data_IF_193178011206
#
_entry.id   IF_193178011206
#
_cell.length_a   1.000
_cell.length_b   1.000
_cell.length_c   1.000
_cell.angle_alpha   90.00
_cell.angle_beta   90.00
_cell.angle_gamma   90.00
#
_symmetry.space_group_name_H-M   'P 1'
#
loop_
_entity.id
_entity.type
_entity.pdbx_description
1 polymer ?
#
# COMPACT_ATOMS: atom_id res chain seq x y z
N UNK A 1 1.04 -14.87 -17.77
CA UNK A 1 1.56 -15.89 -16.62
C UNK A 1 -0.01 -16.31 -15.89
N UNK A 2 -0.18 -16.08 -15.38
CA UNK A 2 -1.25 -16.78 -14.43
C UNK A 2 -2.51 -16.58 -14.87
N UNK A 3 -2.91 -15.52 -15.68
CA UNK A 3 -4.61 -15.81 -16.45
C UNK A 3 -4.32 -16.93 -17.74
N UNK A 4 -2.74 -17.11 -17.83
CA UNK A 4 -3.32 -18.21 -18.85
C UNK A 4 -2.88 -19.72 -17.78
N UNK A 5 -3.14 -19.45 -16.78
CA UNK A 5 -2.77 -20.85 -15.83
C UNK A 5 -1.19 -21.71 -15.87
N UNK A 6 -0.33 -20.80 -16.42
CA UNK A 6 0.86 -21.46 -16.39
C UNK A 6 1.74 -20.79 -14.96
N UNK A 7 0.79 -20.47 -14.20
CA UNK A 7 1.66 -20.73 -12.92
C UNK A 7 0.83 -20.42 -12.04
N UNK A 8 0.73 -20.75 -10.44
CA UNK A 8 -0.11 -21.26 -9.25
C UNK A 8 -0.32 -19.48 -8.94
N UNK A 9 -1.09 -19.23 -7.98
CA UNK A 9 -1.26 -18.05 -7.38
C UNK A 9 0.55 -16.95 -6.82
N UNK A 10 0.79 -16.55 -6.92
CA UNK A 10 1.99 -15.91 -6.69
C UNK A 10 1.97 -14.79 -5.72
N UNK A 11 2.36 -14.61 -4.39
CA UNK A 11 2.58 -13.70 -3.86
C UNK A 11 4.51 -12.72 -4.30
N UNK A 12 4.32 -11.55 -4.70
CA UNK A 12 5.41 -10.59 -4.88
C UNK A 12 5.99 -9.63 -3.84
N UNK A 13 6.52 -9.62 -3.14
CA UNK A 13 7.08 -8.89 -1.87
C UNK A 13 8.60 -8.26 -2.36
N UNK A 14 8.32 -7.19 -2.36
CA UNK A 14 9.44 -6.24 -2.78
C UNK A 14 9.71 -4.58 -2.14
N UNK A 15 10.79 -3.79 -2.94
CA UNK A 15 10.71 -2.69 -2.49
C UNK A 15 10.88 -1.73 -3.70
N UNK A 16 10.37 -0.60 -4.13
CA UNK A 16 10.67 0.35 -5.12
C UNK A 16 11.73 1.20 -4.79
N UNK A 17 12.76 1.63 -5.95
CA UNK A 17 13.49 3.16 -6.29
C UNK A 17 12.21 4.15 -5.84
N UNK A 18 12.22 5.10 -5.89
CA UNK A 18 11.62 6.36 -5.43
C UNK A 18 10.67 6.56 -6.73
N UNK A 19 9.18 6.28 -6.62
CA UNK A 19 8.21 6.28 -7.38
C UNK A 19 7.00 7.20 -7.11
N UNK A 20 6.61 8.00 -7.94
CA UNK A 20 5.29 8.21 -7.41
C UNK A 20 4.10 7.65 -8.49
N UNK A 21 3.17 7.15 -8.24
CA UNK A 21 2.07 6.34 -9.19
C UNK A 21 1.09 6.51 -9.47
N UNK A 22 0.37 7.00 -10.96
CA UNK A 22 -0.91 7.60 -10.93
C UNK A 22 -1.90 6.64 -11.20
N UNK A 23 -3.00 6.02 -10.51
CA UNK A 23 -3.50 5.20 -10.64
C UNK A 23 -4.97 5.55 -11.42
N UNK A 24 -6.23 5.10 -11.88
CA UNK A 24 -6.53 4.53 -12.68
C UNK A 24 -7.86 6.15 -12.27
N UNK A 25 -8.25 6.22 -10.99
CA UNK A 25 -8.80 7.97 -10.37
C UNK A 25 -7.80 9.25 -10.54
N UNK A 26 -6.75 8.65 -10.47
CA UNK A 26 -5.71 9.88 -10.38
C UNK A 26 -6.26 10.90 -10.94
N UNK A 27 -5.66 12.26 -10.17
CA UNK A 27 -5.69 13.56 -10.90
C UNK A 27 -4.48 14.38 -10.37
N UNK A 28 -4.07 14.92 -12.43
CA UNK A 28 -2.56 15.32 -12.51
C UNK A 28 -2.49 16.45 -10.92
N UNK A 29 -3.28 17.33 -10.53
CA UNK A 29 -3.82 18.43 -9.59
C UNK A 29 -3.24 17.66 -8.30
N UNK A 30 -3.01 16.27 -7.32
CA UNK A 30 -2.88 15.94 -6.83
C UNK A 30 -0.75 15.14 -6.47
N UNK A 31 -0.15 15.99 -7.49
CA UNK A 31 1.13 15.57 -7.51
C UNK A 31 1.37 17.07 -7.71
N UNK A 32 1.99 17.99 -6.28
CA UNK A 32 1.94 19.02 -5.98
C UNK A 32 3.68 19.43 -6.84
N UNK A 33 4.21 18.30 -6.69
CA UNK A 33 6.14 18.86 -7.02
C UNK A 33 6.01 18.64 -8.87
N UNK A 34 6.89 19.30 -9.12
CA UNK A 34 7.03 19.70 -10.74
C UNK A 34 8.14 18.97 -11.21
N UNK A 35 7.71 18.57 -12.66
CA UNK A 35 8.64 17.23 -13.23
C UNK A 35 9.93 17.70 -12.71
N UNK A 36 10.82 18.80 -12.66
CA UNK A 36 11.72 19.15 -12.96
C UNK A 36 12.19 19.05 -11.46
N UNK A 37 11.50 19.12 -10.20
CA UNK A 37 11.68 18.84 -8.55
C UNK A 37 12.09 17.40 -9.09
N UNK A 38 10.59 16.58 -8.73
CA UNK A 38 10.70 15.29 -9.06
C UNK A 38 12.02 14.44 -9.77
N UNK A 39 12.45 15.30 -10.98
CA UNK A 39 14.00 14.78 -11.38
C UNK A 39 14.87 15.09 -10.66
N UNK A 40 15.15 15.96 -10.29
CA UNK A 40 16.81 16.39 -8.86
C UNK A 40 16.05 15.54 -7.76
N UNK A 41 15.16 15.23 -6.62
CA UNK A 41 14.52 14.13 -6.03
C UNK A 41 14.61 12.63 -6.45
N UNK A 42 15.36 12.18 -8.17
CA UNK A 42 15.26 11.21 -8.00
C UNK A 42 14.03 10.36 -7.90
N UNK A 43 13.21 11.24 -8.25
CA UNK A 43 11.46 10.90 -8.41
C UNK A 43 11.06 10.14 -9.44
N UNK A 44 10.42 9.11 -10.01
CA UNK A 44 10.25 8.74 -11.71
C UNK A 44 8.12 9.52 -11.08
N UNK A 45 7.49 9.28 -12.23
CA UNK A 45 5.87 9.08 -12.32
C UNK A 45 5.90 8.40 -13.15
N UNK A 46 4.52 7.63 -12.72
CA UNK A 46 4.33 6.65 -14.14
C UNK A 46 2.31 6.39 -13.54
N UNK A 47 2.22 6.67 -14.83
CA UNK A 47 0.30 6.37 -15.14
C UNK A 47 0.07 4.63 -14.74
N UNK A 48 -0.41 3.95 -13.97
CA UNK A 48 -0.40 2.99 -13.84
C UNK A 48 -2.25 2.27 -13.82
N UNK A 49 -2.93 1.02 -14.04
CA UNK A 49 -3.80 0.57 -14.19
C UNK A 49 -4.56 0.55 -12.72
N UNK A 50 -3.79 0.15 -11.70
CA UNK A 50 -3.99 0.09 -10.24
C UNK A 50 -5.07 1.21 -9.86
N UNK A 51 -6.28 0.81 -9.12
CA UNK A 51 -7.43 1.56 -8.53
C UNK A 51 -6.16 2.33 -7.22
N UNK A 52 -7.53 3.30 -6.85
CA UNK A 52 -7.15 4.81 -6.56
C UNK A 52 -6.67 5.50 -7.02
N UNK A 53 -6.34 7.02 -6.39
CA UNK A 53 -5.59 8.18 -6.60
C UNK A 53 -3.86 8.08 -6.71
N UNK A 54 -3.23 8.95 -6.29
CA UNK A 54 -1.61 9.30 -6.30
C UNK A 54 -1.30 8.59 -5.50
N UNK A 55 0.03 7.97 -5.14
CA UNK A 55 0.47 7.13 -4.35
C UNK A 55 1.97 7.39 -4.37
N UNK A 56 3.04 7.53 -3.40
CA UNK A 56 4.63 7.01 -3.71
C UNK A 56 4.71 5.89 -3.27
N UNK A 57 5.74 5.03 -3.78
CA UNK A 57 6.60 4.27 -3.45
C UNK A 57 8.12 4.51 -3.67
N UNK A 58 9.05 4.34 -2.39
CA UNK A 58 10.31 3.95 -2.06
C UNK A 58 11.13 2.92 -0.98
N UNK A 59 12.18 3.18 -1.03
CA UNK A 59 12.72 2.17 -0.01
C UNK A 59 12.36 2.49 1.46
N UNK A 60 12.54 1.36 2.13
CA UNK A 60 11.22 1.29 3.45
C UNK A 60 10.16 1.33 3.40
N UNK A 61 9.57 0.42 2.38
CA UNK A 61 8.48 0.29 2.09
C UNK A 61 8.23 -1.07 1.44
N UNK A 62 7.22 -1.55 2.31
CA UNK A 62 7.24 -3.00 1.89
C UNK A 62 5.78 -2.94 1.16
N UNK A 63 6.48 -3.24 -0.74
CA UNK A 63 5.13 -3.72 -1.42
C UNK A 63 4.70 -5.10 -1.95
N UNK A 64 3.78 -5.48 -1.87
CA UNK A 64 3.47 -6.56 -2.14
C UNK A 64 2.15 -6.42 -3.03
N UNK A 65 2.76 -7.77 -4.11
CA UNK A 65 1.74 -7.99 -4.94
C UNK A 65 0.94 -9.33 -4.97
N UNK A 66 0.23 -9.32 -4.21
CA UNK A 66 -0.66 -10.42 -4.68
C UNK A 66 -1.34 -11.45 -6.23
N UNK A 67 -0.79 -11.92 -6.89
CA UNK A 67 -1.20 -12.28 -8.39
C UNK A 67 -1.92 -13.39 -7.99
N UNK A 68 -3.47 -13.41 -7.83
CA UNK A 68 -4.20 -14.47 -7.16
C UNK A 68 -5.51 -14.34 -8.58
N UNK A 69 -5.63 -15.76 -8.51
CA UNK A 69 -6.80 -15.46 -9.28
C UNK A 69 -8.23 -16.29 -8.02
N UNK A 70 -8.77 -15.23 -8.14
CA UNK A 70 -10.33 -15.28 -7.23
C UNK A 70 -10.83 -15.92 -7.16
N UNK A 71 -11.23 -16.44 -8.46
CA UNK A 71 -11.98 -17.83 -9.04
C UNK A 71 -11.64 -19.11 -7.92
N UNK A 72 -10.06 -19.52 -7.78
CA UNK A 72 -9.80 -20.05 -7.06
C UNK A 72 -10.29 -20.86 -5.75
N UNK A 73 -10.46 -19.56 -5.35
CA UNK A 73 -11.23 -19.47 -3.35
C UNK A 73 -12.23 -20.11 -3.29
N UNK A 74 -12.71 -20.98 -2.36
CA UNK A 74 -13.53 -21.42 -1.42
C UNK A 74 -14.10 -21.12 -0.78
N UNK A 75 -15.08 -19.91 0.15
CA UNK A 75 -15.85 -19.48 -1.28
C UNK A 75 -15.41 -18.95 -2.31
N UNK A 76 -16.10 -18.52 -3.11
CA UNK A 76 -15.59 -17.20 -4.18
C UNK A 76 -15.88 -16.23 -4.00
N UNK A 77 -14.12 -15.22 -4.35
CA UNK A 77 -13.84 -14.07 -3.39
C UNK A 77 -13.80 -13.23 -4.37
N UNK A 78 -14.95 -12.24 -3.69
CA UNK A 78 -15.02 -10.77 -4.95
C UNK A 78 -13.97 -9.86 -4.85
N UNK A 79 -14.18 -8.34 -5.38
CA UNK A 79 -12.97 -7.69 -6.02
C UNK A 79 -13.09 -6.69 -4.38
N UNK A 80 -14.00 -6.17 -3.27
CA UNK A 80 -14.26 -5.70 -1.92
C UNK A 80 -14.05 -6.69 -1.06
N UNK A 81 -14.58 -7.87 -1.16
CA UNK A 81 -14.17 -8.86 0.21
C UNK A 81 -12.58 -9.22 -0.04
N UNK A 82 -12.01 -9.32 -1.16
CA UNK A 82 -10.15 -9.20 -1.36
C UNK A 82 -9.83 -8.18 -0.79
N UNK A 83 -9.88 -6.86 -0.98
CA UNK A 83 -9.54 -5.76 -0.40
C UNK A 83 -9.54 -5.82 0.98
N UNK A 84 -10.31 -6.38 1.88
CA UNK A 84 -11.15 -5.99 3.00
C UNK A 84 -9.69 -7.51 3.75
N UNK A 85 -9.75 -8.62 2.94
CA UNK A 85 -8.90 -9.51 3.48
C UNK A 85 -7.02 -9.30 3.61
N UNK A 86 -6.78 -8.07 2.36
CA UNK A 86 -5.47 -7.13 2.29
C UNK A 86 -5.65 -6.29 3.64
N UNK A 87 -6.29 -5.53 3.63
CA UNK A 87 -6.97 -4.75 5.41
C UNK A 87 -6.19 -5.45 6.65
N UNK A 88 -7.38 -6.73 6.78
CA UNK A 88 -6.73 -7.59 7.61
C UNK A 88 -5.54 -8.16 7.96
N UNK A 89 -4.61 -8.77 6.34
CA UNK A 89 -3.14 -8.92 6.26
C UNK A 89 -2.58 -7.75 7.21
N UNK A 90 -2.37 -6.45 6.79
CA UNK A 90 -1.67 -5.52 7.29
C UNK A 90 -2.41 -5.51 8.45
N UNK A 91 -3.38 -5.69 9.21
CA UNK A 91 -3.96 -4.93 10.40
C UNK A 91 -3.49 -6.06 11.53
N UNK A 92 -3.38 -7.33 11.22
CA UNK A 92 -2.51 -8.24 11.72
C UNK A 92 -0.69 -8.20 11.51
N UNK A 93 -0.17 -7.90 10.37
CA UNK A 93 1.45 -7.94 10.07
C UNK A 93 1.42 -6.51 11.43
N UNK A 94 0.83 -5.56 11.28
CA UNK A 94 1.22 -4.41 12.74
C UNK A 94 0.72 -4.75 13.71
N UNK A 95 -0.21 -5.70 14.19
CA UNK A 95 -0.39 -6.13 15.35
C UNK A 95 0.38 -6.91 15.77
N UNK A 96 1.59 -7.50 15.09
CA UNK A 96 2.52 -8.87 15.63
C UNK A 96 3.90 -7.73 16.08
N UNK A 97 4.03 -6.34 15.44
CA UNK A 97 4.72 -5.50 16.05
C UNK A 97 4.27 -4.47 16.96
N UNK A 98 3.30 -4.61 17.86
CA UNK A 98 2.41 -4.52 18.93
C UNK A 98 1.55 -2.90 18.17
N UNK A 99 1.59 -2.24 17.13
CA UNK A 99 0.92 -1.09 16.50
C UNK A 99 -0.40 -1.69 16.19
N UNK A 100 -1.35 -0.97 17.16
CA UNK A 100 -2.64 -0.85 16.65
C UNK A 100 -3.52 -0.35 15.67
N UNK A 101 -3.72 -0.85 15.09
CA UNK A 101 -4.38 -0.54 13.14
C UNK A 101 -5.63 -0.97 13.26
N UNK A 102 -6.56 0.20 12.09
CA UNK A 102 -7.85 -0.46 11.59
C UNK A 102 -8.25 0.28 10.30
N UNK A 103 -9.70 -0.03 10.26
CA UNK A 103 -10.34 0.58 9.14
C UNK A 103 -10.93 1.74 9.23
N UNK A 104 -11.23 2.42 8.42
CA UNK A 104 -11.88 3.55 8.50
C UNK A 104 -12.85 3.49 7.26
N UNK A 105 -14.50 3.55 8.01
CA UNK A 105 -15.25 3.56 6.58
C UNK A 105 -15.10 4.37 5.33
N UNK A 106 -15.35 3.77 4.49
CA UNK A 106 -15.14 4.40 3.04
C UNK A 106 -13.54 4.98 2.86
N UNK A 107 -12.68 4.93 3.24
CA UNK A 107 -11.07 4.88 3.36
C UNK A 107 -10.30 3.58 3.09
N UNK A 108 -10.26 3.24 2.01
CA UNK A 108 -9.71 2.30 1.50
C UNK A 108 -7.76 1.72 2.75
N UNK A 109 -7.43 1.15 2.82
CA UNK A 109 -6.06 0.93 3.31
C UNK A 109 -6.31 0.88 5.07
N UNK A 110 -5.26 0.73 5.58
CA UNK A 110 -5.15 0.63 7.01
C UNK A 110 -4.46 1.86 7.84
N UNK A 111 -5.07 2.17 8.62
CA UNK A 111 -5.04 3.54 9.91
C UNK A 111 -4.89 3.03 10.94
N UNK A 112 -3.63 3.95 11.88
CA UNK A 112 -3.25 3.91 13.44
C UNK A 112 -4.81 4.61 13.49
N UNK A 113 -5.09 4.54 15.38
CA UNK A 113 -6.15 4.76 15.88
C UNK A 113 -5.49 6.59 16.31
N UNK A 114 -6.58 7.39 16.50
CA UNK A 114 -6.47 8.54 16.99
C UNK A 114 -5.99 8.54 18.69
N UNK A 115 -5.08 9.32 18.75
CA UNK A 115 -5.08 9.21 20.10
C UNK A 115 -5.19 10.99 20.77
N UNK A 116 -5.02 11.40 22.04
CA UNK A 116 -5.68 12.28 22.65
C UNK A 116 -4.37 13.58 21.65
N UNK A 117 -3.53 13.57 21.17
CA UNK A 117 -2.97 14.57 20.50
C UNK A 117 -2.49 14.19 19.30
N UNK A 118 -2.60 13.02 18.81
CA UNK A 118 -2.37 12.53 17.64
C UNK A 118 -3.76 12.23 16.67
N UNK A 119 -3.97 12.56 15.77
CA UNK A 119 -5.01 12.11 14.68
C UNK A 119 -4.33 10.31 14.17
N UNK A 120 -5.86 10.16 13.62
CA UNK A 120 -5.36 8.89 12.77
C UNK A 120 -4.51 8.86 11.38
N UNK A 121 -3.88 8.19 11.02
CA UNK A 121 -2.76 8.41 10.39
C UNK A 121 -2.44 6.73 9.23
N UNK A 122 -2.62 7.38 7.92
CA UNK A 122 -2.55 5.92 6.99
C UNK A 122 -1.23 5.38 7.29
N UNK A 123 -1.28 4.28 7.34
CA UNK A 123 0.60 3.24 7.55
C UNK A 123 0.33 2.33 6.19
N UNK A 124 -0.81 2.02 5.66
CA UNK A 124 -0.71 1.07 4.65
C UNK A 124 -1.87 1.80 3.60
N UNK A 125 -1.74 1.95 2.39
CA UNK A 125 -2.45 1.84 1.20
C UNK A 125 -2.65 0.94 0.47
N UNK A 126 -3.44 0.89 -0.44
CA UNK A 126 -4.70 -0.30 -1.15
C UNK A 126 -4.87 -0.05 -2.56
N UNK A 127 -4.15 -0.42 -3.57
CA UNK A 127 -4.71 -0.28 -4.38
C UNK A 127 -4.02 -1.89 -6.01
N UNK A 128 -5.52 -2.59 -6.14
CA UNK A 128 -5.77 -3.20 -6.76
C UNK A 128 -6.86 -3.44 -7.83
N UNK A 129 -5.97 -3.61 -9.12
CA UNK A 129 -6.61 -3.93 -10.28
C UNK A 129 -6.82 -5.58 -10.28
N UNK A 130 -8.37 -5.97 -11.02
CA UNK A 130 -8.55 -7.52 -11.49
C UNK A 130 -8.99 -7.59 -12.67
N UNK A 131 -8.66 -8.20 -13.55
CA UNK A 131 -8.66 -8.43 -14.64
C UNK A 131 -9.35 -9.80 -14.93
N UNK A 132 -10.54 -10.41 -15.65
CA UNK A 132 -10.71 -11.90 -15.58
C UNK A 132 -10.31 -12.88 -14.48
N UNK A 133 -10.84 -12.24 -13.33
CA UNK A 133 -10.32 -13.17 -12.04
C UNK A 133 -9.21 -12.76 -11.56
N UNK A 134 -8.39 -12.18 -12.19
CA UNK A 134 -6.88 -12.61 -11.68
C UNK A 134 -6.67 -11.08 -11.10
N UNK A 135 -5.85 -11.14 -9.74
CA UNK A 135 -5.63 -9.83 -9.29
C UNK A 135 -4.22 -9.18 -10.08
N UNK A 136 -4.00 -7.57 -9.98
CA UNK A 136 -2.96 -7.74 -9.92
C UNK A 136 -2.40 -6.05 -9.15
N UNK A 137 -0.77 -5.46 -8.75
CA UNK A 137 -1.00 -4.79 -7.82
C UNK A 137 -1.31 -5.14 -6.53
N UNK A 138 -1.57 -4.78 -5.37
CA UNK A 138 -1.71 -5.02 -3.90
C UNK A 138 -1.79 -3.69 -3.12
N UNK A 139 -1.04 -4.08 -2.13
CA UNK A 139 -0.92 -2.97 -1.25
C UNK A 139 1.14 -2.48 -0.94
N UNK A 140 0.64 -1.37 -0.31
CA UNK A 140 2.00 -0.78 0.37
C UNK A 140 2.28 -0.63 1.46
N UNK A 141 2.80 -1.24 2.77
CA UNK A 141 3.05 -0.61 4.17
C UNK A 141 4.41 0.18 4.21
N UNK A 142 3.98 1.45 4.98
CA UNK A 142 5.22 1.91 5.65
C UNK A 142 5.56 1.27 6.72
N UNK A 143 6.99 0.84 6.37
CA UNK A 143 8.17 0.48 7.63
C UNK A 143 9.16 1.34 7.52
N UNK A 144 9.56 2.01 7.39
CA UNK A 144 11.10 2.78 7.55
C UNK A 144 10.81 3.78 6.72
N UNK A 145 10.03 3.76 5.63
CA UNK A 145 9.69 4.78 4.49
C UNK A 145 10.29 6.17 5.34
N UNK A 146 10.80 6.88 3.98
CA UNK A 146 10.50 8.71 3.95
C UNK A 146 9.31 9.17 4.21
N UNK A 147 8.88 9.85 5.02
CA UNK A 147 7.45 10.17 4.72
C UNK A 147 7.43 11.69 4.35
N UNK A 148 8.82 12.36 4.03
CA UNK A 148 8.91 13.41 3.44
C UNK A 148 8.53 13.27 1.99
N UNK A 149 8.88 12.68 1.13
CA UNK A 149 8.27 12.16 -0.32
C UNK A 149 6.44 12.47 -0.34
N UNK A 150 5.51 11.88 0.80
CA UNK A 150 4.41 12.33 0.80
C UNK A 150 4.00 13.39 1.00
N UNK A 151 4.94 14.87 1.03
CA UNK A 151 4.66 15.74 1.05
C UNK A 151 4.12 16.41 -0.39
N UNK A 152 4.94 15.58 -1.51
CA UNK A 152 5.06 15.63 -2.92
C UNK A 152 3.84 16.15 -3.69
N UNK A 153 2.66 15.13 -2.92
CA UNK A 153 1.70 14.52 -3.25
C UNK A 153 0.36 15.03 -2.58
N UNK A 154 -0.89 14.99 -3.16
CA UNK A 154 -1.91 14.73 -2.46
C UNK A 154 -2.51 12.94 -2.04
N UNK A 155 -1.77 12.42 -0.87
CA UNK A 155 -2.04 11.06 -0.87
C UNK A 155 -3.66 10.67 -1.00
N UNK A 156 -3.95 10.13 -2.03
CA UNK A 156 -5.83 9.41 -2.28
C UNK A 156 -6.33 10.77 -2.68
N UNK A 157 -6.20 11.67 -2.69
CA UNK A 157 -6.92 13.06 -2.61
C UNK A 157 -7.51 13.48 -1.80
N UNK A 158 -7.06 12.86 -0.51
CA UNK A 158 -7.57 13.37 0.96
C UNK A 158 -6.27 14.37 1.33
N UNK A 159 -6.47 15.59 1.45
CA UNK A 159 -5.83 16.47 1.88
C UNK A 159 -5.31 16.50 3.16
N UNK A 160 -6.33 15.94 4.13
CA UNK A 160 -6.92 16.35 5.88
C UNK A 160 -6.52 15.11 6.69
N UNK A 161 -5.30 14.08 5.69
CA UNK A 161 -5.19 12.82 7.06
C UNK A 161 -3.88 12.57 6.92
N UNK A 162 -2.74 12.62 8.15
CA UNK A 162 -1.79 12.54 7.59
C UNK A 162 -1.15 11.04 7.43
N UNK A 163 0.11 10.48 7.08
CA UNK A 163 0.67 9.68 7.27
C UNK A 163 1.74 9.25 7.96
N UNK A 164 2.05 7.79 8.29
CA UNK A 164 3.10 7.34 8.92
C UNK A 164 3.73 6.11 8.64
N UNK A 165 4.42 5.21 9.66
CA UNK A 165 5.33 4.61 9.68
C UNK A 165 5.34 3.65 10.72
N UNK A 166 5.76 2.17 10.26
CA UNK A 166 5.57 1.06 11.74
C UNK A 166 7.32 1.88 12.30
N UNK A 167 8.18 2.28 11.71
CA UNK A 167 9.26 2.97 12.61
C UNK A 167 8.79 3.88 13.85
N UNK A 168 7.92 5.15 12.44
CA UNK A 168 7.53 5.83 13.18
C UNK A 168 6.64 5.88 14.66
N UNK A 169 5.87 4.65 14.25
CA UNK A 169 4.57 4.58 15.59
C UNK A 169 5.36 3.68 16.38
N UNK A 170 6.60 3.03 16.43
CA UNK A 170 7.13 2.06 17.32
C UNK A 170 8.64 3.02 18.24
N UNK A 171 8.47 4.12 17.62
CA UNK A 171 9.92 5.24 17.90
C UNK A 171 11.08 4.42 18.21
N UNK A 172 11.36 3.40 17.45
CA UNK A 172 12.39 2.37 17.29
C UNK A 172 12.44 2.31 15.56
N UNK A 173 14.11 1.78 15.13
CA UNK A 173 14.20 1.54 13.78
C UNK A 173 14.03 0.08 13.17
N UNK A 174 13.02 -0.20 12.05
CA UNK A 174 12.71 -0.78 11.58
C UNK A 174 13.21 -1.39 10.37
N UNK A 175 13.46 -2.43 9.88
CA UNK A 175 13.91 -2.86 8.74
C UNK A 175 12.65 -3.08 7.85
N UNK A 176 12.42 -3.46 6.14
CA UNK A 176 11.44 -3.96 6.11
C UNK A 176 11.56 -5.69 5.87
N UNK A 177 12.81 -6.03 5.84
CA UNK A 177 13.03 -7.78 6.05
C UNK A 177 12.23 -8.25 7.61
N UNK A 178 12.17 -7.37 8.66
CA UNK A 178 11.94 -8.04 9.73
C UNK A 178 10.71 -8.03 9.22
N UNK A 179 9.72 -7.38 8.44
CA UNK A 179 8.61 -7.36 8.83
C UNK A 179 8.11 -8.32 7.04
N UNK A 180 8.78 -8.66 6.88
CA UNK A 180 8.38 -9.29 5.17
C UNK A 180 7.84 -11.00 5.94
N UNK A 181 8.68 -11.47 6.63
CA UNK A 181 7.94 -12.52 7.64
C UNK A 181 6.44 -12.41 7.90
N UNK A 182 6.29 -11.81 8.69
CA UNK A 182 5.04 -11.98 9.77
C UNK A 182 3.92 -11.42 8.12
N UNK A 183 4.15 -10.51 7.42
CA UNK A 183 3.66 -9.72 5.91
C UNK A 183 2.72 -11.55 5.39
N UNK A 184 4.28 -12.05 5.10
CA UNK A 184 3.77 -13.17 3.80
C UNK A 184 3.17 -14.16 4.85
N UNK A 185 3.18 -14.68 6.17
CA UNK A 185 2.56 -15.68 6.59
C UNK A 185 0.75 -15.27 6.95
N UNK A 186 0.89 -13.49 6.50
CA UNK A 186 -0.50 -13.39 6.84
C UNK A 186 -1.26 -13.26 5.88
N UNK A 187 -0.69 -13.60 4.41
CA UNK A 187 -1.24 -13.29 3.16
C UNK A 187 -1.83 -14.82 2.42
N UNK A 188 -1.10 -15.99 3.30
CA UNK A 188 -1.40 -17.36 3.12
C UNK A 188 -2.81 -18.09 3.53
#
# INVERSE_FOLDING_TARGET
MRKAGRIGNTLLLLEHPPVITLGRNARLDNVLASPEFLAQRGVALFEIDRGGDVTFHGPGQLVAYPIFDLRSFEPKVGAVEFVRRLEEVLIRTCGDFGIGTQRIKGLTGVWTYALRNKPEAKIAAIGVHISRGVTTHGFALNVSTDLDFFTLIVPCGIANKPVTSMERELQKPLTVDEVVTSASRRCV
#
